data_IF_424423665286
#
_entry.id   IF_424423665286
#
_cell.length_a   1.000
_cell.length_b   1.000
_cell.length_c   1.000
_cell.angle_alpha   90.00
_cell.angle_beta   90.00
_cell.angle_gamma   90.00
#
_symmetry.space_group_name_H-M   'P 1'
#
loop_
_entity.id
_entity.type
_entity.pdbx_description
1 polymer ?
#
# COMPACT_ATOMS: atom_id res chain seq x y z
N UNK A 1 42.91 -14.03 -14.75
CA UNK A 1 42.51 -13.11 -13.44
C UNK A 1 41.79 -12.61 -13.97
N UNK A 2 40.61 -13.36 -13.34
CA UNK A 2 39.18 -12.96 -13.03
C UNK A 2 38.97 -11.96 -11.94
N UNK A 3 39.06 -10.82 -12.37
CA UNK A 3 38.16 -9.78 -11.16
C UNK A 3 36.37 -9.94 -11.00
N UNK A 4 36.48 -10.76 -9.88
CA UNK A 4 34.61 -10.66 -9.33
C UNK A 4 34.68 -9.52 -8.71
N UNK A 5 34.07 -8.80 -9.24
CA UNK A 5 33.33 -7.77 -8.60
C UNK A 5 31.93 -8.24 -7.82
N UNK A 6 32.27 -8.02 -6.44
CA UNK A 6 31.56 -8.77 -5.47
C UNK A 6 30.88 -6.95 -5.57
N UNK A 7 29.56 -7.32 -6.09
CA UNK A 7 28.27 -5.99 -6.12
C UNK A 7 27.68 -5.96 -4.93
N UNK A 8 27.92 -5.08 -4.04
CA UNK A 8 27.27 -4.63 -2.91
C UNK A 8 25.69 -5.21 -3.15
N UNK A 9 24.82 -5.55 -2.23
CA UNK A 9 23.56 -5.68 -2.37
C UNK A 9 23.22 -4.56 -2.46
N UNK A 10 22.12 -4.13 -3.42
CA UNK A 10 21.28 -2.63 -3.25
C UNK A 10 20.67 -2.70 -2.03
N UNK A 11 20.75 -0.98 -1.35
CA UNK A 11 20.19 -1.45 -0.64
C UNK A 11 18.70 -1.03 -0.80
N UNK A 12 17.85 -2.20 0.20
CA UNK A 12 16.66 -2.44 -0.32
C UNK A 12 16.12 -1.26 0.55
N UNK A 13 15.36 -0.06 0.25
CA UNK A 13 14.45 1.12 0.66
C UNK A 13 13.40 0.68 1.27
N UNK A 14 12.97 0.70 2.24
CA UNK A 14 11.14 0.49 2.50
C UNK A 14 10.81 1.72 3.23
N UNK A 15 9.35 2.20 2.33
CA UNK A 15 8.87 3.59 3.00
C UNK A 15 7.46 3.09 2.68
N UNK A 16 6.44 4.18 4.06
CA UNK A 16 4.97 3.96 3.51
C UNK A 16 4.64 5.20 2.97
N UNK A 17 4.08 5.27 1.63
CA UNK A 17 3.61 6.31 0.87
C UNK A 17 2.40 6.71 0.90
N UNK A 18 2.07 7.73 1.00
CA UNK A 18 0.54 7.91 0.60
C UNK A 18 0.59 9.44 -0.34
N UNK A 19 -0.08 9.01 -1.19
CA UNK A 19 -0.59 9.29 -2.37
C UNK A 19 -2.25 9.58 -3.08
N UNK A 20 -2.32 9.83 -4.00
CA UNK A 20 -3.33 9.81 -4.99
C UNK A 20 -3.28 8.72 -6.46
N UNK A 21 -4.30 7.97 -6.15
CA UNK A 21 -3.98 7.06 -7.71
C UNK A 21 -4.13 8.05 -9.12
N UNK A 22 -3.23 8.14 -10.04
CA UNK A 22 -2.94 8.93 -10.90
C UNK A 22 -3.82 8.43 -12.35
N UNK A 23 -4.28 7.18 -12.09
CA UNK A 23 -5.32 5.97 -13.24
C UNK A 23 -5.76 5.37 -12.54
N UNK A 24 -6.72 4.31 -13.24
CA UNK A 24 -7.42 2.82 -12.66
C UNK A 24 -6.34 2.19 -12.79
N UNK A 25 -6.00 1.08 -11.18
CA UNK A 25 -5.54 -0.06 -11.32
C UNK A 25 -5.73 -0.86 -12.40
N UNK A 26 -4.42 -1.42 -13.01
CA UNK A 26 -4.79 -2.33 -14.54
C UNK A 26 -4.23 -3.85 -13.19
N UNK A 27 -5.00 -4.64 -13.56
CA UNK A 27 -4.46 -6.57 -13.08
C UNK A 27 -4.58 -6.94 -14.23
N UNK A 28 -3.33 -8.28 -14.38
CA UNK A 28 -2.48 -8.45 -14.77
C UNK A 28 -2.39 -10.36 -14.06
N UNK A 29 -2.08 -11.00 -14.81
CA UNK A 29 -1.80 -12.04 -14.55
C UNK A 29 -0.35 -12.89 -15.38
N UNK A 30 0.76 -13.62 -14.73
CA UNK A 30 2.05 -13.57 -14.89
C UNK A 30 1.50 -15.00 -16.01
N UNK A 31 2.33 -15.45 -16.57
CA UNK A 31 2.68 -16.62 -17.32
C UNK A 31 1.96 -18.67 -15.98
N UNK A 32 2.63 -17.79 -15.44
CA UNK A 32 2.29 -19.16 -14.12
C UNK A 32 0.90 -18.78 -13.44
N UNK A 33 -0.53 -17.75 -13.74
CA UNK A 33 -1.34 -17.31 -13.22
C UNK A 33 -1.42 -16.69 -12.11
N UNK A 34 -0.19 -16.23 -11.74
CA UNK A 34 -0.04 -14.85 -10.47
C UNK A 34 -0.45 -13.86 -10.49
N UNK A 35 -1.49 -13.57 -9.81
CA UNK A 35 -2.08 -11.93 -10.34
C UNK A 35 -1.11 -11.03 -10.07
N UNK A 36 -0.85 -9.89 -10.61
CA UNK A 36 -0.32 -8.79 -10.51
C UNK A 36 -0.99 -7.43 -10.28
N UNK A 37 -1.38 -6.25 -9.91
CA UNK A 37 -1.57 -5.08 -10.29
C UNK A 37 -0.65 -3.95 -10.48
N UNK A 38 -0.82 -2.86 -11.26
CA UNK A 38 -0.11 -1.91 -11.71
C UNK A 38 -0.92 -0.41 -11.50
N UNK A 39 -0.58 0.95 -10.29
CA UNK A 39 -1.28 1.70 -10.40
C UNK A 39 -0.31 3.24 -10.41
N UNK A 40 -0.78 4.03 -10.86
CA UNK A 40 -0.21 5.21 -11.02
C UNK A 40 -0.19 5.64 -9.47
N UNK A 41 0.87 6.44 -8.76
CA UNK A 41 0.31 7.30 -7.91
C UNK A 41 1.20 8.63 -7.61
N UNK A 42 0.05 9.52 -7.35
CA UNK A 42 1.29 10.76 -7.04
C UNK A 42 1.22 10.99 -5.57
N UNK A 43 2.56 12.00 -5.49
CA UNK A 43 2.44 12.36 -3.98
C UNK A 43 3.00 13.42 -3.83
N UNK A 44 2.11 14.38 -3.75
CA UNK A 44 2.09 15.90 -3.41
C UNK A 44 2.91 16.22 -1.93
N UNK A 45 4.01 16.73 -1.70
CA UNK A 45 4.57 17.20 -0.83
C UNK A 45 4.45 19.00 -1.05
N UNK A 46 3.78 19.43 0.64
CA UNK A 46 3.89 20.36 1.09
C UNK A 46 5.10 21.05 1.72
N UNK A 47 5.61 22.09 1.80
CA UNK A 47 6.85 22.53 2.48
C UNK A 47 5.80 24.05 3.52
N UNK A 48 6.23 23.41 4.58
CA UNK A 48 5.96 24.97 5.65
C UNK A 48 6.96 26.10 5.58
N UNK A 49 6.97 27.24 5.38
CA UNK A 49 7.77 28.42 5.46
C UNK A 49 7.66 28.51 6.65
N UNK A 50 8.76 29.34 7.68
CA UNK A 50 8.81 30.20 8.95
C UNK A 50 7.80 30.88 9.07
N UNK A 51 7.19 32.17 8.10
CA UNK A 51 6.57 32.65 8.28
C UNK A 51 5.16 32.28 8.23
N UNK A 52 4.93 30.81 8.34
CA UNK A 52 3.61 30.09 8.39
C UNK A 52 2.61 29.68 6.76
N UNK A 53 3.34 30.08 5.96
CA UNK A 53 2.75 30.30 4.67
C UNK A 53 3.10 28.33 3.81
N UNK A 54 2.76 27.97 3.02
CA UNK A 54 2.71 26.92 2.48
C UNK A 54 3.17 27.07 1.20
N UNK A 55 4.12 25.96 0.99
CA UNK A 55 4.68 26.37 -0.53
C UNK A 55 4.24 24.54 -1.06
N UNK A 56 3.68 24.61 -2.20
CA UNK A 56 3.31 23.24 -2.68
C UNK A 56 4.95 22.69 -4.10
N UNK A 57 5.36 21.47 -3.35
CA UNK A 57 6.12 21.31 -4.18
C UNK A 57 5.95 20.52 -5.14
N UNK A 58 6.81 20.31 -6.39
CA UNK A 58 6.35 19.07 -7.07
C UNK A 58 5.79 17.95 -7.31
N UNK A 59 5.16 17.23 -7.43
CA UNK A 59 4.50 15.81 -6.82
C UNK A 59 5.81 14.90 -7.74
N UNK A 60 5.95 13.96 -6.76
CA UNK A 60 6.45 12.59 -7.03
C UNK A 60 5.42 11.65 -7.45
N UNK A 61 6.11 10.91 -8.11
CA UNK A 61 4.88 9.57 -8.78
C UNK A 61 5.71 8.59 -9.01
N UNK A 62 5.49 7.40 -8.53
CA UNK A 62 5.57 6.42 -8.01
C UNK A 62 4.40 5.14 -9.23
N UNK A 63 5.34 4.08 -9.52
CA UNK A 63 4.48 2.84 -9.98
C UNK A 63 3.91 2.04 -9.09
N UNK A 64 3.16 2.10 -8.59
CA UNK A 64 2.69 0.70 -7.34
C UNK A 64 2.41 -0.52 -7.84
N UNK A 65 3.29 -1.22 -7.81
CA UNK A 65 2.34 -3.15 -8.32
C UNK A 65 2.44 -3.78 -6.65
N UNK A 66 1.72 -4.37 -7.09
CA UNK A 66 1.16 -5.33 -5.79
C UNK A 66 0.76 -7.01 -6.42
N UNK A 67 0.64 -7.72 -5.87
CA UNK A 67 1.05 -9.06 -6.00
C UNK A 67 -0.30 -9.55 -5.34
N UNK A 68 -0.83 -11.39 -6.45
CA UNK A 68 -1.35 -12.00 -5.20
C UNK A 68 -2.98 -11.61 -4.68
N UNK A 69 -3.42 -11.73 -3.75
CA UNK A 69 -4.86 -11.28 -4.08
C UNK A 69 -4.83 -10.53 -3.59
N UNK A 70 -3.69 -9.38 -3.08
CA UNK A 70 -3.73 -8.24 -2.97
C UNK A 70 -4.15 -7.12 -4.16
N UNK A 71 -3.24 -7.72 -4.96
CA UNK A 71 -3.91 -7.04 -6.58
C UNK A 71 -4.92 -7.34 -6.70
N UNK A 72 -5.98 -8.75 -6.86
CA UNK A 72 -7.19 -8.27 -7.33
C UNK A 72 -8.40 -7.45 -6.17
N UNK A 73 -7.56 -7.10 -5.19
CA UNK A 73 -8.50 -6.52 -4.05
C UNK A 73 -8.49 -5.10 -4.47
N UNK A 74 -7.40 -4.75 -5.16
CA UNK A 74 -6.72 -3.01 -5.53
C UNK A 74 -7.84 -2.85 -6.32
N UNK A 75 -7.99 -3.65 -7.45
CA UNK A 75 -8.73 -3.18 -8.76
C UNK A 75 -10.21 -3.21 -8.69
N UNK A 76 -10.03 -4.09 -7.75
CA UNK A 76 -11.91 -4.13 -7.09
C UNK A 76 -12.60 -2.83 -6.34
N UNK A 77 -11.66 -2.50 -5.36
CA UNK A 77 -11.73 -1.92 -4.04
C UNK A 77 -11.52 0.16 -4.54
N UNK A 78 -10.73 0.18 -5.36
CA UNK A 78 -10.26 1.51 -5.52
C UNK A 78 -9.96 1.76 -6.93
N UNK A 79 -10.35 3.27 -7.44
CA UNK A 79 -10.48 3.83 -8.65
C UNK A 79 -9.09 4.97 -9.18
N UNK A 80 -9.12 6.01 -10.18
CA UNK A 80 -8.52 6.86 -10.48
C UNK A 80 -8.80 7.93 -8.96
N UNK A 81 -7.77 8.41 -8.52
CA UNK A 81 -8.30 9.74 -7.92
C UNK A 81 -8.32 9.10 -6.23
N UNK A 82 -8.23 8.04 -6.16
CA UNK A 82 -8.60 6.98 -4.71
C UNK A 82 -7.28 7.49 -3.70
N UNK A 83 -7.16 8.08 -2.68
CA UNK A 83 -6.27 8.48 -1.98
C UNK A 83 -6.06 6.81 -1.17
N UNK A 84 -3.91 6.88 -1.42
CA UNK A 84 -4.04 5.32 -0.67
C UNK A 84 -2.80 5.20 -0.22
N UNK A 85 -2.86 4.56 1.07
CA UNK A 85 -1.56 4.63 1.77
C UNK A 85 -1.08 3.06 1.37
N UNK A 86 -0.03 3.23 0.96
CA UNK A 86 1.20 2.27 0.52
C UNK A 86 2.52 2.14 1.48
N UNK A 87 2.64 0.79 1.69
CA UNK A 87 3.75 0.54 2.37
C UNK A 87 4.73 -0.57 1.36
N UNK A 88 5.93 -0.72 1.05
CA UNK A 88 6.51 -1.50 0.37
C UNK A 88 7.79 -1.15 0.38
N UNK A 89 8.54 -1.81 -0.75
CA UNK A 89 10.47 -1.53 -0.98
C UNK A 89 9.90 -0.66 -2.34
N UNK A 90 11.26 -0.04 -2.29
CA UNK A 90 11.02 1.15 -3.21
C UNK A 90 11.88 0.53 -4.42
N UNK A 91 11.95 0.72 -5.86
CA UNK A 91 13.08 -0.01 -6.51
C UNK A 91 13.02 1.20 -7.92
N UNK A 92 13.88 1.34 -8.17
CA UNK A 92 14.70 2.55 -9.40
C UNK A 92 14.54 1.93 -10.24
N UNK A 93 13.87 2.04 -11.25
CA UNK A 93 13.51 1.59 -12.68
C UNK A 93 13.88 2.49 -13.82
N UNK A 94 15.20 2.09 -14.32
CA UNK A 94 15.70 3.00 -15.60
C UNK A 94 15.05 2.66 -16.95
N UNK A 95 14.68 2.98 -18.00
CA UNK A 95 14.43 2.98 -19.02
C UNK A 95 14.33 3.68 -20.31
N UNK A 96 14.82 3.10 -21.45
CA UNK A 96 14.76 3.89 -22.63
C UNK A 96 13.39 4.09 -23.52
N UNK A 97 13.09 5.18 -23.52
CA UNK A 97 11.67 5.60 -23.80
C UNK A 97 11.93 5.55 -25.59
N UNK A 98 10.78 5.53 -26.12
CA UNK A 98 10.73 5.51 -27.34
C UNK A 98 11.44 6.39 -28.17
N UNK A 99 11.73 7.53 -27.94
CA UNK A 99 12.55 8.44 -28.21
C UNK A 99 14.18 8.65 -28.01
N UNK A 100 14.58 7.13 -27.26
CA UNK A 100 16.00 7.32 -27.13
C UNK A 100 16.49 7.81 -25.88
N UNK A 101 15.61 8.67 -25.06
CA UNK A 101 16.06 8.64 -23.84
C UNK A 101 15.79 8.16 -22.44
N UNK A 102 16.99 7.88 -21.99
CA UNK A 102 16.83 6.96 -20.66
C UNK A 102 15.75 7.87 -19.57
N UNK A 103 14.73 7.03 -19.05
CA UNK A 103 14.11 8.11 -17.86
C UNK A 103 14.41 6.98 -16.95
N UNK A 104 14.57 7.67 -15.57
CA UNK A 104 14.17 7.13 -14.48
C UNK A 104 12.77 7.22 -14.20
N UNK A 105 11.96 5.87 -13.49
CA UNK A 105 10.96 5.74 -13.08
C UNK A 105 11.35 5.02 -10.95
N UNK A 106 10.24 5.37 -10.35
CA UNK A 106 10.35 4.74 -9.14
C UNK A 106 8.96 4.06 -8.99
N UNK A 107 9.75 2.84 -8.72
CA UNK A 107 8.30 1.24 -8.61
C UNK A 107 8.31 1.52 -6.52
N UNK A 108 7.24 1.12 -6.30
CA UNK A 108 7.14 1.07 -5.06
C UNK A 108 6.21 -0.14 -4.99
N UNK A 109 6.77 -1.73 -4.98
CA UNK A 109 6.33 -2.96 -4.52
C UNK A 109 5.94 -2.58 -3.22
N UNK A 110 4.61 -2.73 -3.22
CA UNK A 110 3.97 -2.94 -1.85
C UNK A 110 3.64 -4.27 -1.04
N UNK A 111 3.93 -4.17 -0.07
CA UNK A 111 3.37 -5.34 0.88
C UNK A 111 2.41 -5.07 1.45
N UNK A 112 1.64 -4.18 1.50
CA UNK A 112 0.29 -3.85 2.15
C UNK A 112 0.08 -2.53 1.44
N UNK A 113 -1.41 -2.12 1.48
CA UNK A 113 -2.17 -1.18 0.93
C UNK A 113 -3.49 -0.90 1.47
N UNK A 114 -4.04 0.59 1.41
CA UNK A 114 -5.12 0.83 2.34
C UNK A 114 -5.93 2.11 1.48
N UNK A 115 -6.89 2.23 1.89
CA UNK A 115 -7.41 3.09 1.22
C UNK A 115 -7.16 4.51 2.88
N UNK A 116 -7.46 5.61 2.10
CA UNK A 116 -7.08 6.55 3.44
C UNK A 116 -8.19 6.64 3.91
N UNK A 117 -8.68 7.17 4.91
CA UNK A 117 -10.17 7.60 5.56
C UNK A 117 -10.10 9.21 5.67
N UNK A 118 -8.84 10.12 5.57
CA UNK A 118 -8.69 11.46 5.80
C UNK A 118 -10.01 11.94 4.96
N UNK A 119 -10.12 11.48 3.71
CA UNK A 119 -11.57 12.35 3.08
C UNK A 119 -12.13 11.60 2.61
N UNK A 120 -12.38 10.29 3.08
CA UNK A 120 -13.48 9.05 1.92
C UNK A 120 -14.01 7.93 3.30
N UNK A 121 -14.65 7.50 3.32
CA UNK A 121 -15.27 6.13 4.04
C UNK A 121 -15.34 5.11 3.19
N UNK A 122 -15.02 4.31 4.10
CA UNK A 122 -14.89 2.55 3.82
C UNK A 122 -15.95 2.02 4.13
N UNK A 123 -15.90 0.70 3.51
CA UNK A 123 -16.88 -0.45 4.02
C UNK A 123 -15.96 -2.05 4.10
N UNK A 124 -15.80 -2.58 4.64
CA UNK A 124 -14.53 -3.32 4.97
C UNK A 124 -15.69 -4.90 4.76
N UNK A 125 -15.49 -5.42 3.99
CA UNK A 125 -15.99 -6.85 3.69
C UNK A 125 -14.57 -7.90 3.75
N UNK A 126 -14.99 -7.98 5.22
CA UNK A 126 -14.09 -9.39 5.32
C UNK A 126 -13.85 -10.58 4.56
N UNK A 127 -13.33 -11.07 4.23
CA UNK A 127 -12.74 -12.15 3.50
C UNK A 127 -12.40 -13.86 4.52
N UNK A 128 -13.97 -14.21 4.51
CA UNK A 128 -13.10 -15.81 5.57
C UNK A 128 -12.08 -16.66 4.73
N UNK A 129 -11.23 -16.38 4.92
CA UNK A 129 -10.09 -17.17 4.52
C UNK A 129 -10.82 -18.81 5.14
N UNK A 130 -11.22 -19.67 4.08
CA UNK A 130 -11.26 -20.69 4.30
C UNK A 130 -10.38 -22.01 4.98
N UNK A 131 -10.48 -22.11 6.01
CA UNK A 131 -9.47 -23.05 6.59
C UNK A 131 -9.37 -24.15 6.27
N UNK A 132 -8.39 -24.34 5.75
CA UNK A 132 -7.87 -25.89 5.55
C UNK A 132 -8.57 -26.73 6.04
N UNK A 133 -9.58 -27.85 5.42
CA UNK A 133 -10.65 -28.51 6.09
C UNK A 133 -9.19 -29.44 7.19
N UNK A 134 -9.45 -29.39 8.54
CA UNK A 134 -8.99 -30.31 9.49
C UNK A 134 -7.90 -29.59 10.58
N UNK A 135 -8.49 -29.00 11.16
CA UNK A 135 -8.61 -28.42 12.76
C UNK A 135 -9.78 -27.79 13.75
N UNK A 136 -10.48 -28.10 14.28
CA UNK A 136 -11.28 -27.93 15.01
C UNK A 136 -10.28 -27.40 16.21
N UNK A 137 -9.67 -26.19 16.46
CA UNK A 137 -9.46 -25.29 17.34
C UNK A 137 -10.56 -24.42 18.24
N UNK A 138 -11.52 -24.98 19.04
CA UNK A 138 -12.16 -24.40 19.74
C UNK A 138 -11.64 -23.78 21.11
N UNK A 139 -10.71 -22.65 20.06
CA UNK A 139 -10.02 -21.65 21.58
C UNK A 139 -11.70 -21.29 22.18
N UNK A 140 -12.46 -21.44 22.46
CA UNK A 140 -13.24 -20.79 23.27
C UNK A 140 -12.70 -19.87 24.31
N UNK A 141 -12.82 -18.66 24.73
CA UNK A 141 -12.56 -17.93 25.50
C UNK A 141 -13.45 -18.27 26.70
N UNK A 142 -13.40 -18.56 27.80
CA UNK A 142 -14.16 -17.64 28.64
C UNK A 142 -14.55 -16.76 29.32
N UNK A 143 -15.73 -16.91 28.77
CA UNK A 143 -16.89 -15.45 29.23
C UNK A 143 -16.40 -15.54 30.68
N UNK A 144 -16.07 -14.94 31.80
CA UNK A 144 -16.09 -14.52 32.55
C UNK A 144 -17.12 -13.71 32.62
N UNK A 145 -18.35 -14.30 32.73
CA UNK A 145 -19.83 -13.64 33.36
C UNK A 145 -19.00 -13.68 35.37
N UNK A 146 -19.65 -12.24 35.60
CA UNK A 146 -19.24 -12.49 36.96
C UNK A 146 -19.17 -10.30 37.08
N UNK A 147 -19.75 -10.26 37.99
CA UNK A 147 -20.09 -8.75 39.05
C UNK A 147 -20.69 -7.47 37.50
N UNK A 148 -21.57 -7.45 38.55
CA UNK A 148 -22.29 -5.99 38.65
C UNK A 148 -21.65 -5.51 39.92
N UNK A 149 -21.28 -4.33 39.30
CA UNK A 149 -20.72 -3.13 40.26
C UNK A 149 -21.25 -1.93 39.19
N UNK A 150 -22.50 -1.47 39.95
CA UNK A 150 -23.28 0.06 39.80
C UNK A 150 -22.04 1.35 40.24
N UNK A 151 -21.75 1.82 38.93
CA UNK A 151 -21.22 3.00 39.31
C UNK A 151 -22.44 3.89 39.18
N UNK A 152 -22.29 4.20 40.62
CA UNK A 152 -23.23 5.76 40.56
C UNK A 152 -22.89 7.11 39.99
N UNK A 153 -23.56 7.16 39.66
CA UNK A 153 -23.12 8.15 38.61
C UNK A 153 -23.68 9.40 39.54
N UNK A 154 -22.80 10.40 40.00
CA UNK A 154 -22.27 11.73 40.75
C UNK A 154 -21.73 12.98 39.64
N UNK A 155 -23.27 13.94 39.02
CA UNK A 155 -22.99 14.72 37.94
C UNK A 155 -21.89 16.17 38.97
N UNK A 156 -21.49 16.59 37.86
CA UNK A 156 -20.57 17.56 37.92
C UNK A 156 -20.62 18.12 36.39
#
# INVERSE_FOLDING_TARGET
MTTTTTEAPAKVVYRTITGNLTRDPELRYSTKGTPWATAGLAVNHRKRHEDGTWEELAPEFYDLVCFGDMAEHLVECVEKGTRVIASGRIEDDTWTAKDGTERTGRKLIADEVGVSLRFATVTVTKLTQLAPAGTDAEAGYPRESGGDAGYDSEPF
#
